data_IF_591725965292
#
_entry.id   IF_591725965292
#
_cell.length_a   1.000
_cell.length_b   1.000
_cell.length_c   1.000
_cell.angle_alpha   90.00
_cell.angle_beta   90.00
_cell.angle_gamma   90.00
#
_symmetry.space_group_name_H-M   'P 1'
#
loop_
_entity.id
_entity.type
_entity.pdbx_description
1 polymer ?
#
# COMPACT_ATOMS: atom_id res chain seq x y z
N UNK A 1 13.70 6.19 12.48
CA UNK A 1 12.29 6.54 12.48
C UNK A 1 12.01 6.59 13.59
N UNK A 2 12.25 6.00 14.83
CA UNK A 2 12.17 6.11 16.23
C UNK A 2 12.74 7.50 16.53
N UNK A 3 14.24 7.83 16.51
CA UNK A 3 14.83 9.14 16.40
C UNK A 3 14.28 10.05 15.63
N UNK A 4 12.86 10.43 15.01
CA UNK A 4 12.43 11.37 14.40
C UNK A 4 10.99 12.00 14.92
N UNK A 5 10.93 11.05 15.92
CA UNK A 5 9.80 11.24 16.67
C UNK A 5 8.48 11.72 16.53
N UNK A 6 8.28 10.53 15.43
CA UNK A 6 6.80 10.85 14.88
C UNK A 6 6.02 10.61 15.38
N UNK A 7 4.57 11.63 15.73
CA UNK A 7 3.31 11.18 16.41
C UNK A 7 2.37 10.13 15.64
N UNK A 8 2.36 9.24 14.84
CA UNK A 8 1.89 8.19 14.31
C UNK A 8 2.66 7.68 13.42
N UNK A 9 3.01 6.15 13.11
CA UNK A 9 3.67 5.02 12.36
C UNK A 9 2.37 4.81 11.26
N UNK A 10 2.10 5.17 10.26
CA UNK A 10 1.11 4.44 9.31
C UNK A 10 2.10 3.22 8.51
N UNK A 11 1.88 1.68 8.68
CA UNK A 11 2.06 0.52 8.51
C UNK A 11 1.50 -0.02 7.36
N UNK A 12 1.76 0.01 6.03
CA UNK A 12 0.46 -0.15 5.01
C UNK A 12 0.72 -2.07 4.51
N UNK A 13 1.41 -3.27 5.00
CA UNK A 13 1.10 -3.95 4.78
C UNK A 13 2.42 -4.42 4.64
N UNK A 14 2.82 -5.90 4.20
CA UNK A 14 3.74 -6.56 4.40
C UNK A 14 4.87 -6.93 5.33
N UNK A 15 4.27 -6.46 6.53
CA UNK A 15 5.25 -6.38 7.87
C UNK A 15 5.93 -7.64 8.36
N UNK A 16 5.29 -9.09 7.96
CA UNK A 16 5.87 -10.42 7.55
C UNK A 16 5.57 -10.92 6.19
N UNK A 17 6.71 -11.86 6.06
CA UNK A 17 6.63 -12.38 4.53
C UNK A 17 6.46 -14.04 4.97
N UNK A 18 5.69 -15.12 3.81
CA UNK A 18 4.99 -16.21 4.27
C UNK A 18 6.43 -16.98 4.32
N UNK A 19 7.30 -16.31 3.13
CA UNK A 19 8.71 -17.32 2.46
C UNK A 19 9.11 -17.96 3.40
N UNK A 20 9.66 -19.00 3.43
CA UNK A 20 11.10 -19.60 4.01
C UNK A 20 12.29 -18.35 3.16
N UNK A 21 13.06 -18.45 4.28
CA UNK A 21 14.70 -17.44 3.18
C UNK A 21 14.93 -18.73 2.43
N UNK A 22 15.09 -18.16 1.09
CA UNK A 22 15.68 -18.67 -0.05
C UNK A 22 17.29 -19.23 -0.04
N UNK A 23 17.65 -20.33 -1.14
CA UNK A 23 18.91 -20.92 -0.78
C UNK A 23 19.91 -19.82 -1.40
N UNK A 24 19.60 -19.19 -2.13
CA UNK A 24 20.48 -17.53 -1.98
C UNK A 24 20.08 -16.62 -1.59
N UNK A 25 20.77 -16.18 -0.74
CA UNK A 25 20.70 -14.96 0.62
C UNK A 25 21.54 -14.04 -0.47
N UNK A 26 22.14 -14.11 -1.54
CA UNK A 26 22.63 -12.89 -1.99
C UNK A 26 21.97 -11.65 -2.04
N UNK A 27 22.48 -10.38 -1.18
CA UNK A 27 21.73 -9.22 -1.27
C UNK A 27 19.94 -9.31 0.00
N UNK A 28 20.14 -9.98 0.48
CA UNK A 28 18.70 -10.32 1.66
C UNK A 28 18.97 -9.38 2.81
N UNK A 29 18.65 -8.49 3.22
CA UNK A 29 18.97 -7.69 4.43
C UNK A 29 18.79 -8.95 5.91
N UNK A 30 18.07 -9.46 5.86
CA UNK A 30 17.00 -10.37 6.86
C UNK A 30 16.97 -11.59 6.05
N UNK A 31 17.84 -12.51 6.49
CA UNK A 31 17.00 -14.11 6.80
C UNK A 31 16.86 -14.61 7.92
N UNK A 32 15.87 -16.42 7.93
CA UNK A 32 16.15 -16.91 9.16
C UNK A 32 15.84 -18.13 8.82
N UNK A 33 15.82 -19.57 9.74
CA UNK A 33 15.58 -20.52 9.09
C UNK A 33 13.96 -21.18 9.74
N UNK A 34 13.35 -20.58 9.43
CA UNK A 34 11.45 -20.66 9.62
C UNK A 34 11.15 -20.96 8.32
N UNK A 35 10.33 -22.31 8.13
CA UNK A 35 9.99 -22.87 7.23
C UNK A 35 8.40 -21.77 6.35
N UNK A 36 8.21 -22.03 5.21
CA UNK A 36 7.24 -21.15 4.46
C UNK A 36 6.12 -21.69 5.72
N UNK A 37 5.54 -20.47 5.88
CA UNK A 37 3.95 -20.43 6.66
C UNK A 37 3.15 -21.07 5.59
N UNK A 38 2.54 -21.95 6.62
CA UNK A 38 0.80 -22.44 6.72
C UNK A 38 0.41 -22.59 7.40
N UNK A 39 0.05 -22.63 8.76
CA UNK A 39 -0.22 -22.52 10.00
C UNK A 39 -0.36 -21.16 10.77
N UNK A 40 -1.51 -21.50 11.76
CA UNK A 40 -1.68 -20.36 12.79
C UNK A 40 -0.05 -20.24 13.32
N UNK A 41 0.32 -21.51 13.97
CA UNK A 41 2.09 -20.99 14.36
C UNK A 41 2.63 -20.96 13.59
N UNK A 42 3.01 -20.85 12.31
CA UNK A 42 3.72 -20.66 11.61
C UNK A 42 3.64 -19.04 11.28
N UNK A 43 2.59 -18.39 11.19
CA UNK A 43 2.16 -17.06 11.07
C UNK A 43 2.96 -16.64 12.60
N UNK A 44 2.50 -16.70 13.46
CA UNK A 44 2.91 -16.19 14.98
C UNK A 44 4.34 -16.25 15.27
N UNK A 45 4.75 -17.24 14.92
CA UNK A 45 6.58 -17.80 14.59
C UNK A 45 6.64 -16.48 13.83
N UNK A 46 6.61 -16.15 12.80
CA UNK A 46 6.87 -15.21 11.89
C UNK A 46 6.92 -13.56 12.84
N UNK A 47 5.82 -13.23 13.31
CA UNK A 47 5.88 -12.20 14.18
C UNK A 47 6.41 -12.21 15.38
N UNK A 48 6.56 -13.16 15.73
CA UNK A 48 7.48 -13.37 16.94
C UNK A 48 9.17 -13.05 16.52
N UNK A 49 9.85 -13.47 15.71
CA UNK A 49 10.80 -13.31 14.67
C UNK A 49 10.88 -11.69 14.41
N UNK A 50 10.61 -11.44 13.95
CA UNK A 50 10.25 -9.64 13.61
C UNK A 50 9.82 -8.74 15.47
N UNK A 51 9.33 -9.27 15.79
CA UNK A 51 9.15 -8.33 17.36
C UNK A 51 9.95 -8.60 18.05
N UNK A 52 10.97 -9.76 17.90
CA UNK A 52 12.41 -9.75 18.40
C UNK A 52 13.42 -8.63 18.32
N UNK A 53 13.36 -8.06 17.89
CA UNK A 53 14.32 -7.24 16.93
C UNK A 53 14.05 -5.64 17.54
N UNK A 54 15.43 -5.36 18.89
CA UNK A 54 15.18 -4.36 19.65
C UNK A 54 14.93 -3.40 18.82
N UNK A 55 15.13 -2.55 18.13
CA UNK A 55 15.33 -1.34 17.29
C UNK A 55 13.81 -1.06 16.55
N UNK A 56 13.31 -2.45 15.97
CA UNK A 56 11.80 -3.11 16.11
C UNK A 56 10.93 -2.00 16.66
N UNK A 57 11.26 -2.83 18.34
CA UNK A 57 10.55 -2.46 19.53
C UNK A 57 10.50 -1.20 19.93
N UNK A 58 11.70 -0.51 20.20
CA UNK A 58 12.27 0.95 20.23
C UNK A 58 10.80 1.91 19.48
N UNK A 59 11.19 1.42 17.61
CA UNK A 59 10.08 2.17 16.98
C UNK A 59 8.57 2.19 17.30
N UNK A 60 8.19 0.88 17.58
CA UNK A 60 6.79 0.14 18.44
C UNK A 60 6.54 1.40 19.68
N UNK A 61 7.72 1.49 20.26
CA UNK A 61 7.44 2.15 21.76
C UNK A 61 7.34 3.75 21.64
N UNK A 62 8.14 4.25 20.55
CA UNK A 62 8.48 5.63 20.32
C UNK A 62 6.97 6.48 20.22
N UNK A 63 5.55 6.19 19.62
CA UNK A 63 4.69 6.35 19.18
C UNK A 63 3.29 5.40 18.70
N UNK A 64 1.98 5.53 18.55
CA UNK A 64 0.88 5.04 18.09
C UNK A 64 1.37 4.64 16.72
N UNK A 65 0.88 3.12 16.49
CA UNK A 65 0.84 2.60 14.82
C UNK A 65 -0.96 2.70 14.08
N UNK A 66 -1.05 2.64 12.82
CA UNK A 66 -1.98 2.74 12.82
C UNK A 66 -1.39 1.70 11.24
N UNK A 67 -2.05 0.45 11.30
CA UNK A 67 -1.90 -0.38 10.66
C UNK A 67 -2.31 -1.45 10.08
N UNK A 68 -2.35 -2.18 8.66
CA UNK A 68 -3.32 -2.83 8.25
C UNK A 68 -2.10 -3.75 6.94
N UNK A 69 -2.68 -4.81 7.00
CA UNK A 69 -2.10 -5.63 6.19
C UNK A 69 -2.09 -5.54 4.37
N UNK A 70 -0.97 -6.50 3.69
CA UNK A 70 -1.22 -7.00 2.52
C UNK A 70 -1.40 -8.20 2.19
N UNK A 71 -1.01 -8.39 1.04
CA UNK A 71 -1.00 -9.90 0.83
C UNK A 71 -0.47 -10.98 1.62
N UNK A 72 1.06 -10.22 1.85
CA UNK A 72 1.92 -11.56 2.85
C UNK A 72 2.24 -12.26 3.83
N UNK A 73 1.05 -11.27 4.68
CA UNK A 73 0.81 -11.30 6.24
C UNK A 73 -0.49 -12.78 5.82
N UNK A 74 -0.59 -13.38 4.50
CA UNK A 74 -1.27 -14.46 4.07
C UNK A 74 -0.95 -15.33 2.85
N UNK A 75 -1.17 -14.63 1.74
CA UNK A 75 -0.11 -15.49 0.72
C UNK A 75 0.07 -14.55 -0.25
N UNK A 76 1.36 -14.48 -0.46
CA UNK A 76 1.99 -13.38 -2.65
C UNK A 76 0.25 -13.19 -3.22
N UNK A 77 -0.01 -12.09 -3.53
CA UNK A 77 -1.39 -11.79 -4.35
C UNK A 77 -2.41 -12.72 -4.39
N UNK A 78 -2.95 -12.79 -3.48
CA UNK A 78 -4.07 -13.34 -2.95
C UNK A 78 -5.38 -12.25 -3.58
N UNK A 79 -6.22 -12.83 -3.66
CA UNK A 79 -7.46 -11.48 -3.72
C UNK A 79 -8.68 -12.25 -3.16
N UNK A 80 -9.52 -11.50 -2.68
CA UNK A 80 -10.75 -12.02 -1.46
C UNK A 80 -10.47 -13.31 -1.36
N UNK A 81 -11.14 -14.38 -1.71
CA UNK A 81 -11.14 -15.71 -1.22
C UNK A 81 -10.50 -16.63 -2.36
N UNK A 82 -9.69 -16.14 -2.78
CA UNK A 82 -8.71 -16.56 -4.09
C UNK A 82 -7.22 -16.80 -3.56
N UNK A 83 -6.59 -17.83 -3.28
CA UNK A 83 -5.35 -18.13 -3.14
C UNK A 83 -4.54 -18.45 -4.33
N UNK A 84 -2.64 -18.68 -4.00
CA UNK A 84 -2.65 -19.65 -5.55
C UNK A 84 -3.25 -21.15 -5.73
N UNK A 85 -3.66 -21.41 -4.83
CA UNK A 85 -4.45 -23.16 -4.74
C UNK A 85 -5.64 -22.49 -4.63
N UNK A 86 -6.89 -23.09 -5.76
CA UNK A 86 -7.89 -23.03 -5.67
C UNK A 86 -9.29 -23.57 -4.69
N UNK A 87 -8.09 -24.00 -3.25
CA UNK A 87 -8.54 -25.34 -2.52
C UNK A 87 -9.34 -24.68 -1.14
N UNK A 88 -10.15 -24.87 -0.58
CA UNK A 88 -10.51 -25.50 0.77
C UNK A 88 -9.68 -24.41 1.59
N UNK A 89 -7.84 -25.33 1.57
CA UNK A 89 -7.19 -24.92 1.85
C UNK A 89 -6.84 -23.45 1.88
N UNK A 90 -7.06 -22.85 1.21
CA UNK A 90 -6.89 -21.36 1.07
C UNK A 90 -7.35 -20.34 2.46
N UNK A 91 -8.82 -20.57 2.06
CA UNK A 91 -9.92 -20.59 3.74
C UNK A 91 -9.34 -20.54 4.90
N UNK A 92 -8.64 -21.68 5.28
CA UNK A 92 -7.88 -21.90 6.49
C UNK A 92 -7.06 -20.85 6.67
N UNK A 93 -6.26 -21.16 6.06
CA UNK A 93 -4.79 -20.19 5.64
C UNK A 93 -5.32 -18.82 5.94
N UNK A 94 -6.09 -18.07 4.90
CA UNK A 94 -6.19 -17.03 5.32
C UNK A 94 -6.87 -16.70 6.55
N UNK A 95 -7.26 -17.48 7.31
CA UNK A 95 -7.78 -16.99 8.83
C UNK A 95 -7.01 -17.59 10.25
N UNK A 96 -6.54 -18.50 9.58
CA UNK A 96 -5.12 -18.44 10.07
C UNK A 96 -4.19 -17.23 10.15
N UNK A 97 -3.77 -16.92 8.92
CA UNK A 97 -3.04 -15.57 8.60
C UNK A 97 -3.44 -14.08 9.53
N UNK A 98 -4.82 -13.98 9.09
CA UNK A 98 -6.03 -13.06 9.99
C UNK A 98 -5.75 -12.86 11.86
N UNK A 99 -5.88 -13.99 12.47
CA UNK A 99 -5.60 -14.48 13.88
C UNK A 99 -4.42 -13.89 14.35
N UNK A 100 -3.47 -14.46 13.45
CA UNK A 100 -1.97 -13.98 13.52
C UNK A 100 -1.56 -12.42 13.64
N UNK A 101 -2.61 -11.66 12.68
CA UNK A 101 -2.56 -10.38 12.36
C UNK A 101 -3.06 -9.80 13.59
N UNK A 102 -3.79 -10.38 13.90
CA UNK A 102 -4.89 -9.40 14.95
C UNK A 102 -4.35 -9.70 16.20
N UNK A 103 -3.71 -11.32 16.69
CA UNK A 103 -2.79 -11.38 18.08
C UNK A 103 -1.66 -10.14 17.88
N UNK A 104 -0.95 -9.69 16.91
CA UNK A 104 0.02 -9.59 16.92
C UNK A 104 0.40 -7.81 16.68
N UNK A 105 -1.04 -7.17 16.20
CA UNK A 105 -0.29 -5.81 15.42
C UNK A 105 -1.86 -4.93 16.31
N UNK A 106 -1.04 -3.91 16.79
CA UNK A 106 -2.23 -2.92 16.90
C UNK A 106 -3.44 -2.69 16.96
N UNK A 107 -4.56 -3.54 17.00
CA UNK A 107 -5.63 -3.87 16.53
C UNK A 107 -6.78 -3.52 17.78
N UNK A 108 -8.38 -2.48 17.40
CA UNK A 108 -8.98 -2.44 18.40
C UNK A 108 -9.99 -3.72 18.47
N UNK A 109 -10.56 -3.63 19.44
CA UNK A 109 -11.54 -5.15 19.91
C UNK A 109 -12.72 -4.97 18.54
N UNK A 110 -12.98 -3.85 18.26
CA UNK A 110 -14.16 -3.44 17.24
C UNK A 110 -14.26 -3.93 16.04
N UNK A 111 -12.28 -4.17 15.65
CA UNK A 111 -12.18 -4.83 14.13
C UNK A 111 -12.30 -6.27 14.41
N UNK A 112 -12.92 -7.05 15.21
CA UNK A 112 -13.66 -8.36 15.31
C UNK A 112 -15.02 -8.16 15.71
N UNK A 113 -15.73 -8.20 14.64
CA UNK A 113 -17.18 -7.99 14.75
C UNK A 113 -17.75 -9.28 15.23
N UNK A 114 -16.96 -10.23 15.23
CA UNK A 114 -17.63 -11.63 15.72
C UNK A 114 -16.35 -12.60 16.18
N UNK A 115 -16.55 -14.05 16.84
CA UNK A 115 -15.53 -15.02 16.96
C UNK A 115 -15.07 -15.46 16.31
N UNK A 116 -14.69 -14.67 15.11
CA UNK A 116 -14.40 -15.58 13.67
C UNK A 116 -13.16 -14.37 12.99
N UNK A 117 -12.34 -15.05 12.97
CA UNK A 117 -11.12 -14.27 12.19
C UNK A 117 -11.50 -14.01 10.78
N UNK A 118 -11.88 -15.32 10.25
CA UNK A 118 -12.38 -15.14 8.69
C UNK A 118 -13.20 -13.89 8.63
N UNK A 119 -14.23 -13.46 9.02
CA UNK A 119 -14.88 -11.63 9.07
C UNK A 119 -13.81 -10.98 9.70
N UNK A 120 -12.48 -10.31 10.31
CA UNK A 120 -11.84 -9.27 10.67
C UNK A 120 -11.74 -8.11 9.82
N UNK A 121 -12.43 -6.81 10.34
CA UNK A 121 -12.88 -5.83 9.56
C UNK A 121 -11.54 -4.43 9.87
N UNK A 122 -10.59 -4.58 8.64
CA UNK A 122 -9.70 -3.82 8.98
C UNK A 122 -9.51 -2.23 8.76
N UNK A 123 -10.33 -2.33 7.72
CA UNK A 123 -11.07 -0.84 6.77
C UNK A 123 -11.20 0.04 7.71
N UNK A 124 -10.92 1.32 8.13
CA UNK A 124 -11.88 2.02 9.31
C UNK A 124 -11.22 3.91 8.80
N UNK A 125 -11.59 4.52 10.13
CA UNK A 125 -11.24 5.99 10.17
C UNK A 125 -10.95 6.51 11.13
N UNK A 126 -9.32 7.00 11.68
CA UNK A 126 -8.54 7.60 12.11
C UNK A 126 -8.77 9.06 11.90
N UNK A 127 -9.14 9.97 12.83
CA UNK A 127 -9.05 11.32 13.19
C UNK A 127 -7.97 12.06 13.50
N UNK A 128 -7.33 12.89 13.38
CA UNK A 128 -6.19 13.66 14.32
C UNK A 128 -7.16 15.11 14.12
N UNK A 129 -7.77 15.66 15.47
CA UNK A 129 -8.54 16.23 15.04
C UNK A 129 -9.70 16.92 13.91
N UNK A 130 -9.66 18.05 13.46
CA UNK A 130 -9.92 18.70 12.33
C UNK A 130 -8.89 18.78 10.92
N UNK A 131 -7.45 18.44 11.90
CA UNK A 131 -6.38 18.49 10.58
C UNK A 131 -6.38 17.10 9.87
N UNK A 132 -6.63 16.02 9.98
CA UNK A 132 -6.41 14.70 9.36
C UNK A 132 -7.66 14.02 8.85
N UNK A 133 -8.21 13.53 8.22
CA UNK A 133 -8.91 12.20 8.70
C UNK A 133 -8.31 11.46 7.34
N UNK A 134 -7.82 10.14 8.17
CA UNK A 134 -7.13 8.90 7.51
C UNK A 134 -8.40 7.47 7.32
N UNK A 135 -8.53 7.15 6.05
CA UNK A 135 -9.16 6.20 5.84
C UNK A 135 -8.25 4.84 5.43
N UNK A 136 -7.97 4.06 6.27
CA UNK A 136 -7.12 2.81 6.37
C UNK A 136 -8.05 2.00 5.57
N UNK A 137 -7.63 1.39 4.24
CA UNK A 137 -8.04 0.67 3.32
C UNK A 137 -7.84 -0.62 3.46
N UNK A 138 -8.24 -1.66 3.23
CA UNK A 138 -8.48 -3.06 3.10
C UNK A 138 -8.16 -3.35 1.24
N UNK A 139 -7.28 -3.26 0.40
CA UNK A 139 -6.77 -3.74 -0.79
C UNK A 139 -7.17 -5.11 -0.87
N UNK A 140 -7.16 -6.13 -0.20
CA UNK A 140 -6.93 -7.56 -0.26
C UNK A 140 -7.89 -8.42 -0.13
N UNK A 141 -8.86 -8.00 0.83
CA UNK A 141 -9.91 -8.63 1.61
C UNK A 141 -11.40 -8.91 1.07
N UNK A 142 -11.22 -7.93 0.47
CA UNK A 142 -12.97 -8.05 -0.78
C UNK A 142 -12.75 -7.26 -2.33
N UNK A 143 -11.57 -7.55 -2.77
CA UNK A 143 -11.22 -7.48 -4.05
C UNK A 143 -11.74 -8.48 -4.80
N UNK A 144 -11.65 -8.45 -5.85
CA UNK A 144 -12.17 -9.14 -7.15
C UNK A 144 -11.10 -9.83 -7.43
N UNK A 145 -11.05 -11.35 -7.89
CA UNK A 145 -9.85 -12.01 -8.44
C UNK A 145 -9.22 -10.67 -9.46
N UNK A 146 -7.68 -10.96 -9.58
CA UNK A 146 -7.28 -10.85 -10.78
C UNK A 146 -7.66 -11.10 -12.18
N UNK A 147 -7.76 -10.19 -13.24
CA UNK A 147 -8.22 -9.95 -14.25
C UNK A 147 -7.09 -11.21 -15.31
N UNK A 148 -7.75 -11.66 -16.24
CA UNK A 148 -7.64 -12.97 -17.01
C UNK A 148 -6.33 -14.16 -16.41
N UNK A 149 -7.08 -13.99 -15.29
CA UNK A 149 -6.05 -15.32 -14.49
C UNK A 149 -6.00 -16.21 -15.10
N UNK A 150 -4.63 -17.35 -15.87
CA UNK A 150 -4.67 -18.22 -15.76
C UNK A 150 -5.04 -19.42 -14.69
N UNK A 151 -5.64 -20.39 -15.55
CA UNK A 151 -6.01 -21.39 -14.58
C UNK A 151 -4.85 -22.23 -14.18
N UNK A 152 -4.86 -22.41 -13.25
CA UNK A 152 -3.10 -22.95 -12.06
C UNK A 152 -2.18 -21.68 -11.75
N UNK A 153 -2.68 -20.81 -12.30
CA UNK A 153 -1.17 -19.71 -11.98
C UNK A 153 -1.73 -18.99 -10.96
N UNK A 154 -0.37 -18.94 -10.59
CA UNK A 154 -0.50 -18.18 -8.71
C UNK A 154 -0.43 -16.97 -9.27
N UNK A 155 -1.78 -16.11 -8.76
CA UNK A 155 -1.81 -14.99 -8.63
C UNK A 155 -1.60 -13.67 -9.46
N UNK A 156 -0.50 -12.59 -9.04
CA UNK A 156 -0.88 -11.53 -10.49
C UNK A 156 -0.17 -11.81 -11.47
N UNK A 157 -0.22 -11.04 -12.36
CA UNK A 157 0.18 -11.50 -14.10
C UNK A 157 0.36 -9.65 -14.61
N UNK A 158 0.32 -9.98 -16.08
CA UNK A 158 0.89 -8.87 -16.79
C UNK A 158 -0.09 -8.99 -18.13
N UNK A 159 -0.99 -8.15 -18.53
CA UNK A 159 -2.07 -8.37 -19.90
C UNK A 159 -1.75 -7.22 -20.16
N UNK A 160 -1.86 -7.44 -21.78
CA UNK A 160 -2.23 -6.39 -22.75
C UNK A 160 -3.48 -6.66 -22.44
N UNK A 161 -4.25 -4.85 -22.63
CA UNK A 161 -5.65 -4.75 -22.26
C UNK A 161 -5.95 -4.89 -23.61
N UNK A 162 -5.85 -5.12 -24.79
CA UNK A 162 -6.58 -5.55 -25.73
C UNK A 162 -6.99 -7.30 -25.80
N UNK A 163 -6.06 -8.15 -24.85
CA UNK A 163 -6.05 -9.73 -25.23
C UNK A 163 -7.16 -9.72 -24.04
N UNK A 164 -7.63 -8.85 -22.91
CA UNK A 164 -8.74 -8.89 -21.64
C UNK A 164 -9.37 -8.03 -21.08
N UNK A 165 -10.79 -8.79 -22.36
CA UNK A 165 -11.77 -8.37 -21.71
C UNK A 165 -12.48 -7.63 -19.72
N UNK A 166 -11.80 -8.56 -19.09
CA UNK A 166 -12.12 -8.76 -18.10
C UNK A 166 -11.76 -7.00 -17.35
N UNK A 167 -10.76 -7.06 -17.88
CA UNK A 167 -10.16 -5.35 -16.93
C UNK A 167 -11.07 -4.17 -17.02
N UNK A 168 -12.35 -4.33 -18.24
CA UNK A 168 -12.79 -3.31 -19.22
C UNK A 168 -14.24 -3.85 -18.30
N UNK A 169 -14.59 -4.43 -17.46
CA UNK A 169 -15.56 -4.74 -16.67
C UNK A 169 -16.16 -3.48 -15.78
N UNK A 170 -16.97 -3.00 -15.87
CA UNK A 170 -17.49 -1.96 -14.78
C UNK A 170 -17.62 -2.45 -13.57
N UNK A 171 -18.03 -3.61 -13.00
CA UNK A 171 -18.47 -4.02 -11.62
C UNK A 171 -17.45 -4.58 -11.08
N UNK A 172 -16.15 -4.88 -11.78
CA UNK A 172 -14.90 -5.30 -10.88
C UNK A 172 -14.17 -4.18 -9.69
N UNK A 173 -13.99 -4.67 -8.58
CA UNK A 173 -13.79 -3.67 -7.29
C UNK A 173 -12.31 -4.21 -7.32
N UNK A 174 -11.40 -3.32 -6.42
CA UNK A 174 -10.44 -2.83 -5.58
C UNK A 174 -10.78 -3.39 -4.22
N UNK A 175 -11.85 -2.66 -3.61
CA UNK A 175 -11.94 -2.56 -2.83
C UNK A 175 -12.98 -3.33 -2.03
N UNK A 176 -13.93 -3.86 -3.03
CA UNK A 176 -15.28 -4.11 -2.47
C UNK A 176 -16.26 -3.20 -2.57
N UNK A 177 -17.93 -3.62 -3.24
CA UNK A 177 -18.87 -2.50 -3.06
C UNK A 177 -19.23 -2.23 -2.00
N UNK A 178 -18.79 -2.81 -0.66
CA UNK A 178 -18.88 -2.26 0.13
C UNK A 178 -18.34 -1.02 1.17
N UNK A 179 -17.43 -1.19 0.33
CA UNK A 179 -15.67 -0.82 1.17
C UNK A 179 -15.62 0.84 0.66
N UNK A 180 -15.62 0.44 -0.96
CA UNK A 180 -16.22 1.74 -1.96
C UNK A 180 -17.42 2.60 -1.43
N UNK A 181 -18.59 2.24 -1.33
CA UNK A 181 -19.21 2.67 -0.89
C UNK A 181 -19.12 3.61 0.80
N UNK A 182 -18.71 3.16 1.72
CA UNK A 182 -17.95 3.06 2.66
C UNK A 182 -17.21 4.44 2.70
N UNK A 183 -16.49 4.53 1.52
CA UNK A 183 -14.53 5.54 1.48
C UNK A 183 -15.80 6.91 0.92
N UNK A 184 -16.55 6.42 -0.07
CA UNK A 184 -17.22 7.56 -0.85
C UNK A 184 -18.11 8.10 -0.01
N UNK A 185 -18.89 7.87 0.90
CA UNK A 185 -19.66 8.37 1.97
C UNK A 185 -18.64 9.40 3.01
N UNK A 186 -17.17 8.17 3.54
CA UNK A 186 -16.10 8.94 4.56
C UNK A 186 -15.81 10.15 4.05
N UNK A 187 -15.60 10.29 2.57
CA UNK A 187 -15.28 11.81 1.80
C UNK A 187 -15.95 12.90 1.92
N UNK A 188 -17.61 12.36 2.02
CA UNK A 188 -18.28 12.91 1.85
C UNK A 188 -18.39 13.75 3.27
N UNK A 189 -18.36 13.09 4.08
CA UNK A 189 -18.78 13.91 5.48
C UNK A 189 -17.05 14.53 5.91
N UNK A 190 -15.85 14.18 5.62
CA UNK A 190 -14.70 15.20 5.25
C UNK A 190 -14.54 16.03 4.95
N UNK A 191 -15.61 16.38 3.76
CA UNK A 191 -16.28 18.00 3.33
C UNK A 191 -16.87 18.73 4.07
N UNK A 192 -18.20 17.76 4.57
CA UNK A 192 -19.11 18.46 5.77
C UNK A 192 -18.17 19.25 6.70
N UNK A 193 -17.18 18.24 7.00
CA UNK A 193 -16.43 18.86 8.31
C UNK A 193 -15.42 19.99 8.36
N UNK A 194 -15.34 20.26 7.20
CA UNK A 194 -14.24 21.08 6.74
C UNK A 194 -12.68 20.35 7.36
N UNK A 195 -12.44 19.31 7.17
CA UNK A 195 -11.52 18.16 7.19
C UNK A 195 -10.57 19.17 6.54
N UNK A 196 -8.71 18.91 6.64
CA UNK A 196 -7.81 19.64 5.73
C UNK A 196 -7.48 18.86 5.11
N UNK A 197 -7.40 17.76 5.65
CA UNK A 197 -6.53 16.62 4.76
C UNK A 197 -7.25 15.32 4.61
N UNK A 198 -7.60 14.77 3.74
CA UNK A 198 -7.89 13.38 3.30
C UNK A 198 -7.08 12.23 3.24
N UNK A 199 -6.75 11.57 3.85
CA UNK A 199 -5.59 10.82 3.61
C UNK A 199 -6.80 9.39 3.45
N UNK A 200 -5.95 8.53 2.08
CA UNK A 200 -6.13 7.29 1.71
C UNK A 200 -4.96 6.57 1.89
N UNK A 201 -4.98 5.78 2.96
CA UNK A 201 -4.01 4.79 3.53
C UNK A 201 -4.19 3.65 2.78
N UNK A 202 -3.69 2.73 1.61
CA UNK A 202 -3.63 1.81 1.20
C UNK A 202 -2.59 1.10 0.61
N UNK A 203 -2.49 -0.29 -0.34
CA UNK A 203 -1.32 -1.13 0.58
C UNK A 203 -0.31 -0.84 -0.65
N UNK A 204 -0.79 -0.57 -1.79
CA UNK A 204 -0.17 -0.44 -3.41
C UNK A 204 -0.24 1.05 -3.88
N UNK A 205 0.54 0.61 -5.06
CA UNK A 205 0.78 2.00 -6.31
C UNK A 205 -0.69 2.40 -6.51
N UNK A 206 -1.32 4.03 -6.31
CA UNK A 206 -2.57 3.85 -6.81
C UNK A 206 -2.70 4.68 -8.23
N UNK A 207 -1.46 5.58 -8.79
CA UNK A 207 -1.60 5.56 -9.70
C UNK A 207 -0.94 4.95 -11.41
N UNK A 208 -1.58 4.89 -12.26
CA UNK A 208 -1.50 4.54 -13.55
C UNK A 208 -0.05 4.46 -13.62
N UNK A 209 0.33 3.32 -14.42
CA UNK A 209 1.47 2.64 -14.71
C UNK A 209 1.87 2.50 -15.90
N UNK A 210 2.14 2.60 -16.94
CA UNK A 210 2.30 2.29 -18.34
C UNK A 210 3.20 2.05 -18.80
N UNK A 211 3.57 0.66 -18.72
CA UNK A 211 4.67 -0.21 -19.23
C UNK A 211 4.91 0.16 -21.29
N UNK A 212 6.36 0.49 -21.26
CA UNK A 212 6.97 0.41 -22.54
C UNK A 212 6.21 -0.49 -23.72
N UNK A 213 5.69 -1.46 -22.95
CA UNK A 213 5.69 -3.56 -23.66
C UNK A 213 4.44 -2.99 -23.52
N UNK A 214 3.43 -2.34 -23.30
CA UNK A 214 2.29 -2.36 -23.30
C UNK A 214 1.40 -3.37 -22.39
N UNK A 215 2.18 -3.67 -21.80
CA UNK A 215 1.63 -4.72 -20.67
C UNK A 215 0.75 -3.87 -19.15
N UNK A 216 0.16 -4.46 -18.67
CA UNK A 216 -0.70 -3.68 -17.56
C UNK A 216 -0.58 -5.23 -16.39
N UNK A 217 -0.58 -4.40 -15.37
CA UNK A 217 -0.42 -5.26 -14.02
C UNK A 217 -1.74 -5.58 -13.81
N UNK A 218 -1.80 -7.10 -13.18
CA UNK A 218 -3.18 -7.40 -13.15
C UNK A 218 -3.61 -7.53 -11.66
N UNK A 219 -2.38 -7.27 -10.81
CA UNK A 219 -2.39 -7.24 -9.18
C UNK A 219 -2.43 -5.57 -8.46
N UNK A 220 -2.31 -4.61 -9.47
CA UNK A 220 -2.31 -3.56 -8.45
C UNK A 220 -3.52 -2.41 -8.65
N UNK A 221 -3.86 -1.53 -8.95
CA UNK A 221 -4.69 -0.53 -9.63
C UNK A 221 -4.98 -0.74 -10.69
N UNK A 222 -3.88 -1.03 -11.99
CA UNK A 222 -3.83 -1.13 -12.82
C UNK A 222 -4.96 -2.17 -13.36
N UNK A 223 -5.08 -3.60 -12.44
CA UNK A 223 -6.04 -4.51 -12.67
C UNK A 223 -7.68 -3.74 -12.36
N UNK A 224 -7.70 -2.69 -12.28
CA UNK A 224 -8.97 -2.39 -11.68
C UNK A 224 -8.98 -1.08 -12.39
N UNK A 225 -9.59 -0.51 -13.71
CA UNK A 225 -9.06 0.42 -13.86
C UNK A 225 -10.51 1.67 -13.85
N UNK A 226 -11.52 0.56 -13.95
CA UNK A 226 -13.00 1.02 -13.69
C UNK A 226 -12.93 1.65 -11.88
N UNK A 227 -12.66 0.86 -11.15
CA UNK A 227 -12.36 1.12 -9.49
C UNK A 227 -11.66 2.53 -8.99
N UNK A 228 -10.94 2.20 -9.75
CA UNK A 228 -9.34 3.45 -9.80
C UNK A 228 -10.55 5.15 -10.20
N UNK A 229 -11.04 5.17 -11.31
CA UNK A 229 -11.55 5.83 -11.52
C UNK A 229 -12.69 6.67 -11.14
N UNK A 230 -14.00 5.73 -10.39
CA UNK A 230 -14.67 5.55 -9.30
C UNK A 230 -14.07 6.62 -8.14
N UNK A 231 -13.10 5.63 -7.30
CA UNK A 231 -12.21 6.43 -6.57
C UNK A 231 -11.65 8.02 -7.15
N UNK A 232 -11.28 8.36 -7.83
CA UNK A 232 -10.75 9.38 -8.54
C UNK A 232 -12.06 10.64 -8.50
N UNK A 233 -12.78 9.71 -8.90
CA UNK A 233 -14.09 10.61 -9.36
C UNK A 233 -14.73 10.91 -7.58
N UNK A 234 -14.83 9.86 -7.09
CA UNK A 234 -15.36 10.48 -5.40
C UNK A 234 -14.25 11.85 -4.76
N UNK A 235 -13.12 11.00 -5.14
CA UNK A 235 -12.00 12.73 -4.38
C UNK A 235 -12.39 14.05 -4.99
N UNK A 236 -12.64 13.64 -6.28
CA UNK A 236 -12.38 14.98 -7.37
C UNK A 236 -13.90 15.72 -6.73
N UNK A 237 -15.11 14.60 -6.65
CA UNK A 237 -16.24 15.47 -6.29
C UNK A 237 -16.27 16.04 -4.57
N UNK A 238 -15.65 15.05 -3.76
CA UNK A 238 -16.00 15.42 -2.37
C UNK A 238 -14.90 16.19 -1.48
N UNK A 239 -13.76 16.28 -1.92
CA UNK A 239 -12.56 16.66 -1.15
C UNK A 239 -11.15 17.28 -2.14
N UNK A 240 -12.02 17.96 -3.15
CA UNK A 240 -10.65 18.42 -4.13
C UNK A 240 -9.61 19.03 -3.70
N UNK A 241 -8.60 18.85 -4.21
CA UNK A 241 -7.27 19.13 -3.76
C UNK A 241 -6.95 19.55 -2.13
N UNK A 242 -7.51 18.21 -1.48
CA UNK A 242 -7.12 18.08 -0.32
C UNK A 242 -6.74 16.03 0.20
N UNK A 243 -6.59 15.60 -1.16
CA UNK A 243 -6.78 14.38 -0.86
C UNK A 243 -5.03 13.83 -1.22
N UNK A 244 -4.71 13.05 -0.39
CA UNK A 244 -3.73 12.76 -0.19
C UNK A 244 -3.72 10.97 -0.20
N UNK A 245 -2.83 10.16 -1.44
CA UNK A 245 -2.89 8.99 -1.15
C UNK A 245 -1.58 8.00 -1.00
N UNK A 246 -1.17 7.61 0.12
CA UNK A 246 -0.52 6.89 0.65
C UNK A 246 -0.82 5.11 0.28
N UNK A 247 0.91 4.82 -0.63
CA UNK A 247 1.03 3.23 -1.02
C UNK A 247 1.79 2.70 -0.53
N UNK A 248 2.47 1.37 -0.77
CA UNK A 248 3.32 0.63 -0.71
C UNK A 248 3.29 -0.51 -1.53
N UNK A 249 4.01 -1.98 -0.88
CA UNK A 249 3.82 -3.13 -1.73
C UNK A 249 4.73 -3.23 -2.81
N UNK A 250 5.12 -2.66 -4.24
CA UNK A 250 5.63 -2.35 -5.31
C UNK A 250 7.28 -2.15 -5.01
N UNK A 251 7.90 -2.46 -3.26
CA UNK A 251 9.07 -1.80 -3.18
C UNK A 251 10.26 -1.01 -3.99
N UNK A 252 9.51 0.47 -4.09
CA UNK A 252 9.56 1.38 -5.03
C UNK A 252 8.88 2.91 -4.00
N UNK A 253 10.12 3.77 -4.13
CA UNK A 253 9.81 4.98 -3.62
C UNK A 253 9.05 5.63 -5.32
N UNK A 254 7.53 6.15 -4.90
CA UNK A 254 6.64 6.77 -6.49
C UNK A 254 6.23 7.74 -5.57
N UNK A 255 6.54 9.39 -6.43
CA UNK A 255 5.43 10.53 -5.87
C UNK A 255 5.10 11.01 -7.56
N UNK A 256 3.82 10.80 -7.15
CA UNK A 256 2.77 10.89 -8.48
C UNK A 256 1.88 12.30 -8.40
N UNK A 257 1.63 12.71 -9.30
CA UNK A 257 -0.01 13.53 -9.57
C UNK A 257 -1.05 12.87 -9.83
N UNK A 258 -2.05 12.77 -9.31
CA UNK A 258 -3.29 12.03 -9.33
C UNK A 258 -4.20 12.99 -10.23
N UNK A 259 -4.27 12.46 -11.93
CA UNK A 259 -5.02 13.06 -12.57
C UNK A 259 -6.85 12.74 -12.40
N UNK A 260 -7.44 13.64 -12.76
CA UNK A 260 -8.91 13.52 -12.66
C UNK A 260 -9.10 11.94 -14.06
N UNK A 261 -8.67 11.70 -14.74
CA UNK A 261 -8.79 10.85 -16.13
C UNK A 261 -7.30 10.62 -16.41
N UNK A 262 -7.09 8.95 -16.09
CA UNK A 262 -5.92 8.60 -16.73
C UNK A 262 -5.50 8.47 -18.13
N UNK A 263 -6.31 9.19 -18.82
CA UNK A 263 -6.25 9.37 -20.15
C UNK A 263 -5.28 10.26 -20.47
N UNK A 264 -5.93 11.07 -19.58
CA UNK A 264 -5.20 12.78 -19.18
C UNK A 264 -4.12 13.00 -18.39
N UNK A 265 -3.25 12.29 -18.04
CA UNK A 265 -2.22 12.13 -17.32
C UNK A 265 -2.25 14.08 -16.53
N UNK A 266 -1.77 14.89 -17.74
CA UNK A 266 -1.58 16.17 -17.50
C UNK A 266 -2.60 17.38 -17.11
N UNK A 267 -3.68 16.26 -17.28
CA UNK A 267 -5.44 17.13 -17.03
C UNK A 267 -5.26 17.68 -15.52
N UNK A 268 -6.21 17.64 -15.25
CA UNK A 268 -7.00 18.31 -14.08
C UNK A 268 -6.65 17.24 -13.05
N UNK A 269 -5.83 17.48 -12.21
CA UNK A 269 -5.20 16.86 -10.89
C UNK A 269 -6.54 17.23 -9.31
N UNK A 270 -6.62 16.30 -8.90
CA UNK A 270 -7.53 15.58 -7.71
C UNK A 270 -6.66 15.61 -6.71
N UNK A 271 -6.11 14.60 -6.58
CA UNK A 271 -5.01 14.06 -5.22
C UNK A 271 -3.44 14.35 -5.77
N UNK A 272 -2.60 14.07 -4.81
CA UNK A 272 -1.26 13.83 -4.59
C UNK A 272 -1.12 12.61 -4.04
N UNK A 273 -0.09 11.36 -4.50
CA UNK A 273 0.17 10.41 -4.01
C UNK A 273 1.44 10.43 -4.12
N UNK A 274 1.99 9.54 -2.58
CA UNK A 274 3.17 8.91 -1.70
C UNK A 274 3.25 7.56 -1.53
N UNK A 275 3.96 6.59 -2.65
CA UNK A 275 3.97 5.36 -2.44
C UNK A 275 5.44 5.09 -1.94
N UNK A 276 5.58 4.60 -0.83
CA UNK A 276 7.04 4.38 -0.22
C UNK A 276 7.63 3.06 -0.05
N UNK A 277 8.40 3.13 -0.63
CA UNK A 277 9.47 1.76 -0.57
C UNK A 277 9.62 1.14 0.77
N UNK A 278 10.36 -0.37 0.45
CA UNK A 278 10.05 -1.48 1.41
C UNK A 278 11.34 -0.96 2.62
N UNK A 279 11.37 -1.20 3.96
CA UNK A 279 12.01 -1.10 4.96
C UNK A 279 13.34 -1.97 4.42
N UNK A 280 13.21 -3.83 4.30
CA UNK A 280 14.46 -4.22 3.92
C UNK A 280 14.69 -5.11 2.27
N UNK A 281 13.16 -5.47 2.18
CA UNK A 281 12.50 -6.17 0.63
C UNK A 281 13.45 -5.52 -0.24
N UNK A 282 13.57 -6.26 -1.43
CA UNK A 282 14.17 -6.08 -2.45
C UNK A 282 13.48 -5.61 -3.75
N UNK A 283 13.17 -4.61 -4.41
CA UNK A 283 12.83 -4.37 -5.44
C UNK A 283 12.78 -5.23 -6.63
N UNK A 284 11.92 -5.88 -7.29
CA UNK A 284 12.13 -6.57 -8.35
C UNK A 284 12.58 -6.55 -9.64
N UNK A 285 12.92 -5.16 -9.49
CA UNK A 285 13.04 -4.25 -10.80
C UNK A 285 14.62 -3.83 -10.94
N UNK A 286 15.01 -2.91 -12.36
CA UNK A 286 16.02 -2.10 -11.82
C UNK A 286 15.58 -0.64 -12.23
N UNK A 287 16.91 0.46 -11.98
CA UNK A 287 16.46 1.76 -12.14
C UNK A 287 16.07 2.26 -13.62
N UNK A 288 16.94 1.44 -14.41
CA UNK A 288 17.08 1.56 -15.75
C UNK A 288 15.73 1.45 -16.26
N UNK A 289 15.11 0.13 -15.96
CA UNK A 289 13.77 -0.13 -16.70
C UNK A 289 12.81 0.76 -15.67
N UNK A 290 12.75 1.26 -14.51
CA UNK A 290 11.98 2.00 -14.08
C UNK A 290 12.28 3.39 -14.60
N UNK A 291 13.09 3.95 -15.17
CA UNK A 291 13.22 5.06 -15.84
C UNK A 291 12.69 5.13 -17.01
N UNK A 292 12.74 4.20 -17.83
CA UNK A 292 11.89 3.72 -19.21
C UNK A 292 10.41 3.50 -18.74
N UNK A 293 9.86 3.19 -17.59
CA UNK A 293 8.36 3.27 -17.32
C UNK A 293 8.07 4.90 -17.06
N UNK A 294 9.04 5.67 -16.28
CA UNK A 294 8.59 6.99 -15.71
C UNK A 294 8.62 7.73 -17.46
N UNK A 295 9.44 7.87 -18.43
CA UNK A 295 9.02 8.64 -19.72
C UNK A 295 7.81 8.08 -20.32
N UNK A 296 7.23 7.31 -19.95
CA UNK A 296 6.06 6.73 -20.67
C UNK A 296 4.83 7.80 -19.62
N UNK A 297 5.02 8.06 -18.18
CA UNK A 297 4.30 8.23 -17.51
C UNK A 297 4.75 9.63 -16.85
N UNK A 298 4.37 10.62 -17.11
CA UNK A 298 4.42 12.37 -16.69
C UNK A 298 4.09 12.68 -15.83
N UNK A 299 2.81 11.90 -15.32
CA UNK A 299 2.41 12.18 -13.83
C UNK A 299 3.41 11.62 -12.61
N UNK A 300 4.24 11.21 -13.18
CA UNK A 300 4.83 10.53 -12.04
C UNK A 300 6.51 11.31 -11.76
N UNK A 301 6.60 12.11 -11.21
CA UNK A 301 7.50 13.24 -10.46
C UNK A 301 8.82 12.56 -9.76
N UNK A 302 8.89 11.09 -9.54
CA UNK A 302 10.09 10.31 -8.83
C UNK A 302 9.49 9.33 -8.77
N UNK A 303 10.41 8.03 -9.44
CA UNK A 303 10.72 6.82 -9.01
C UNK A 303 12.11 6.08 -8.86
N UNK A 304 12.13 5.15 -7.45
CA UNK A 304 12.83 5.07 -7.27
C UNK A 304 12.76 3.59 -6.37
N UNK A 305 14.05 2.30 -7.24
CA UNK A 305 13.95 1.08 -6.96
C UNK A 305 15.19 0.50 -6.17
N UNK A 306 16.10 1.38 -6.01
CA UNK A 306 17.43 0.93 -5.19
C UNK A 306 17.80 1.42 -4.08
N UNK A 307 17.19 2.29 -3.44
CA UNK A 307 16.69 2.42 -1.55
C UNK A 307 15.81 1.39 -1.34
N UNK A 308 16.30 1.87 0.16
CA UNK A 308 15.12 1.26 1.23
C UNK A 308 15.17 2.11 2.23
N UNK A 309 13.38 2.57 2.72
CA UNK A 309 13.42 3.45 3.56
C UNK A 309 11.82 3.90 4.24
N UNK A 310 11.48 4.68 4.48
CA UNK A 310 10.45 5.15 4.57
C UNK A 310 10.17 6.75 4.26
N UNK A 311 8.82 6.96 4.14
CA UNK A 311 8.35 8.45 4.15
C UNK A 311 8.15 9.07 5.63
N UNK A 312 8.50 10.47 5.86
CA UNK A 312 7.84 11.53 7.15
C UNK A 312 6.82 12.30 6.52
N UNK A 313 5.56 12.59 7.06
CA UNK A 313 4.97 13.57 6.58
C UNK A 313 4.48 14.30 7.34
N UNK A 314 5.28 15.85 7.59
CA UNK A 314 5.12 17.09 8.37
C UNK A 314 3.76 17.61 7.50
N UNK A 315 2.17 17.73 8.59
CA UNK A 315 1.37 17.91 8.23
C UNK A 315 0.52 19.43 8.98
N UNK A 316 0.38 20.50 8.19
CA UNK A 316 -0.10 21.29 8.76
C UNK A 316 -1.72 21.81 8.01
N UNK A 317 -2.45 22.60 8.61
CA UNK A 317 -3.68 23.47 7.42
C UNK A 317 -3.54 23.54 6.32
N UNK A 318 -2.61 23.95 5.91
CA UNK A 318 -2.23 24.59 4.68
C UNK A 318 -1.24 23.81 3.71
N UNK A 319 -0.30 22.78 4.36
CA UNK A 319 0.96 22.38 3.18
C UNK A 319 1.01 20.82 4.60
N UNK A 320 1.39 19.85 3.21
CA UNK A 320 1.63 19.08 3.33
C UNK A 320 2.58 18.79 2.74
N UNK A 321 4.35 18.32 3.66
CA UNK A 321 5.61 17.85 3.24
C UNK A 321 5.83 16.87 3.33
N UNK A 322 6.12 15.83 2.39
CA UNK A 322 6.35 14.56 2.45
C UNK A 322 7.75 14.40 2.72
N UNK A 323 9.43 14.37 3.41
CA UNK A 323 10.32 13.56 3.04
C UNK A 323 10.33 12.16 2.77
N UNK A 324 11.15 12.23 2.19
CA UNK A 324 11.96 10.71 1.53
C UNK A 324 13.01 9.91 2.47
N UNK A 325 12.96 9.31 3.51
CA UNK A 325 14.08 9.09 3.87
C UNK A 325 14.70 7.84 3.52
N UNK A 326 15.89 7.43 2.89
CA UNK A 326 17.05 6.41 2.74
C UNK A 326 17.90 5.56 3.54
N UNK A 327 18.02 4.51 3.48
CA UNK A 327 19.42 3.57 4.01
C UNK A 327 20.47 4.07 3.47
N UNK A 328 21.87 4.24 3.78
CA UNK A 328 22.54 4.71 2.79
C UNK A 328 22.83 2.56 2.92
N UNK A 329 23.13 2.16 3.27
CA UNK A 329 23.37 0.46 3.18
C UNK A 329 22.19 -0.11 3.81
N UNK A 330 21.26 -1.15 3.35
CA UNK A 330 20.38 -1.56 3.92
C UNK A 330 20.77 -2.97 3.94
N UNK A 331 21.63 -3.68 3.72
CA UNK A 331 22.17 -4.68 4.28
C UNK A 331 23.25 -4.23 5.83
N UNK A 332 23.48 -3.46 6.28
CA UNK A 332 23.86 -3.10 7.51
C UNK A 332 23.10 -2.42 8.54
N UNK A 333 23.65 -3.26 9.83
CA UNK A 333 22.36 -2.73 10.71
C UNK A 333 22.89 -1.52 11.38
N UNK A 334 24.43 -0.66 11.16
CA UNK A 334 24.55 0.51 11.63
C UNK A 334 24.36 1.58 10.47
N UNK A 335 23.49 1.30 9.63
CA UNK A 335 23.46 1.87 7.94
C UNK A 335 22.70 3.88 8.40
N UNK A 336 23.48 4.22 7.91
CA UNK A 336 23.35 5.82 7.82
C UNK A 336 21.64 5.95 7.36
N UNK A 337 21.10 7.18 7.74
CA UNK A 337 19.62 7.71 7.31
C UNK A 337 19.84 8.61 6.13
N UNK A 338 19.30 8.92 4.98
CA UNK A 338 19.63 10.27 4.11
C UNK A 338 18.55 10.35 3.76
N UNK A 339 18.06 11.91 3.51
CA UNK A 339 17.14 12.31 3.21
C UNK A 339 16.96 12.13 1.08
N UNK A 340 16.41 11.63 0.51
CA UNK A 340 16.67 11.02 -0.69
C UNK A 340 15.69 12.17 -1.66
N UNK A 341 14.29 12.85 -1.18
CA UNK A 341 13.65 13.88 -1.56
C UNK A 341 12.69 14.86 -0.75
N UNK A 342 12.68 15.49 -0.75
CA UNK A 342 11.35 16.29 -0.48
C UNK A 342 10.07 17.40 -1.25
N UNK A 343 9.18 16.65 -1.02
CA UNK A 343 7.71 17.25 -1.70
C UNK A 343 6.94 18.33 -1.32
N UNK A 344 6.17 18.97 -1.33
CA UNK A 344 5.05 19.83 -1.31
C UNK A 344 4.09 19.69 -2.00
N UNK A 345 2.55 19.76 -1.18
CA UNK A 345 1.58 19.72 -1.50
C UNK A 345 0.92 20.76 -0.86
N UNK A 346 0.38 22.04 -0.99
CA UNK A 346 -0.59 23.13 -0.82
C UNK A 346 -1.93 22.53 -0.58
N UNK A 347 -2.36 23.34 0.32
CA UNK A 347 -4.63 22.60 0.61
C UNK A 347 -4.93 23.07 -0.76
N UNK A 348 -5.72 22.75 -1.41
CA UNK A 348 -6.37 23.50 -3.08
C UNK A 348 -5.56 23.35 -3.77
N UNK A 349 -4.43 23.12 -4.18
CA UNK A 349 -3.82 23.11 -5.04
C UNK A 349 -3.23 21.10 -5.08
N UNK A 350 -3.54 20.58 -5.30
CA UNK A 350 -3.30 19.10 -5.79
C UNK A 350 -2.30 18.73 -6.74
N UNK A 351 -1.31 17.91 -6.02
CA UNK A 351 -0.46 17.39 -7.17
C UNK A 351 1.52 18.21 -6.01
N UNK A 352 2.29 17.35 -6.24
CA UNK A 352 3.18 17.38 -5.86
C UNK A 352 4.54 18.35 -6.11
N UNK A 353 4.78 19.34 -5.45
CA UNK A 353 6.41 19.89 -5.74
C UNK A 353 7.60 19.64 -5.06
N UNK A 354 8.41 19.10 -6.00
CA UNK A 354 10.00 18.98 -5.48
C UNK A 354 9.97 20.63 -4.83
N UNK A 355 11.08 20.44 -3.59
CA UNK A 355 11.85 21.28 -2.88
C UNK A 355 13.37 20.93 -3.10
N UNK A 356 14.03 21.43 -2.96
CA UNK A 356 15.62 21.47 -3.50
C UNK A 356 15.99 21.26 -2.22
#
# INVERSE_FOLDING_TARGET
>A
MANDAPDLVLFLGDYIYEYATPTDTTGLARTHTLRHARSLDDFRDRYALHKSDPQLQVAHAACPWAVTWDDHEVQNDYAGDTGHDSSTAFSALRSAGFQAFYEHMPLGAACLAAPDFASLQLHRRLAWGQLVQMHLLDGRQYRDRQACRRVQASGAGAVRPGDCAELAQSSRSFLGTAQERWLDAGLAQDARQDTRWSVLAQQTLFSPRHYPSGLQSTDTWDGYPNARARLTQSMARHVPGSAVVLGGDIHQNYVCRVPADDLEPEGKLVASEFCGTSISSRSGTTQEKLDAIVRHNPHVLLARCGERGYGIADITPKLWTTRLQTLDDPLRADSGVRMLARFVVERGRPGPVREE
#
